data_IF_399643457733
#
_entry.id   IF_399643457733
#
_cell.length_a   1.000
_cell.length_b   1.000
_cell.length_c   1.000
_cell.angle_alpha   90.00
_cell.angle_beta   90.00
_cell.angle_gamma   90.00
#
_symmetry.space_group_name_H-M   'P 1'
#
loop_
_entity.id
_entity.type
_entity.pdbx_description
1 polymer ?
#
# COMPACT_ATOMS: atom_id res chain seq x y z
N UNK A 1 4.60 -16.82 0.48
CA UNK A 1 4.48 -15.65 -0.52
C UNK A 1 4.77 -14.08 -0.24
N UNK A 2 5.66 -13.60 -0.53
CA UNK A 2 5.88 -12.54 0.03
C UNK A 2 5.07 -10.89 -0.72
N UNK A 3 4.59 -9.94 0.05
CA UNK A 3 3.57 -9.35 -0.44
C UNK A 3 4.40 -7.93 0.08
N UNK A 4 3.81 -6.83 -0.87
CA UNK A 4 3.98 -5.23 -0.72
C UNK A 4 2.33 -5.05 -0.72
N UNK A 5 1.87 -4.23 0.09
CA UNK A 5 0.40 -3.69 0.07
C UNK A 5 0.36 -2.03 -0.05
N UNK A 6 -0.08 -1.47 -1.23
CA UNK A 6 -0.12 0.03 -1.28
C UNK A 6 -1.95 0.59 -1.10
N UNK A 7 -1.91 1.41 -0.60
CA UNK A 7 -3.03 1.99 -0.22
C UNK A 7 -2.97 3.81 -0.47
N UNK A 8 -3.98 3.98 -0.95
CA UNK A 8 -4.32 5.28 -1.31
C UNK A 8 -5.48 6.63 -0.42
N UNK A 9 -5.32 7.24 0.29
CA UNK A 9 -6.63 8.05 0.42
C UNK A 9 -6.51 9.19 0.00
N UNK A 10 -7.35 9.87 -0.27
CA UNK A 10 -7.99 11.19 -1.44
C UNK A 10 -7.69 12.65 -0.48
N UNK A 11 -7.80 11.80 1.27
CA UNK A 11 -8.34 13.66 2.09
C UNK A 11 -7.24 13.37 3.13
N UNK A 12 -6.80 14.57 3.34
CA UNK A 12 -6.33 14.67 4.82
C UNK A 12 -7.16 15.00 5.82
N UNK A 13 -8.33 15.72 5.57
CA UNK A 13 -8.93 16.64 6.65
C UNK A 13 -10.25 16.35 6.65
N UNK A 14 -10.65 15.09 6.10
CA UNK A 14 -12.58 14.78 6.36
C UNK A 14 -12.41 12.98 6.52
N UNK A 15 -12.03 12.73 7.62
CA UNK A 15 -13.29 11.53 8.09
C UNK A 15 -13.20 10.28 7.22
N UNK A 16 -12.46 9.74 6.67
CA UNK A 16 -12.30 8.91 5.63
C UNK A 16 -11.26 7.77 6.21
N UNK A 17 -12.48 7.24 7.01
CA UNK A 17 -11.56 6.32 7.91
C UNK A 17 -10.98 5.22 7.30
N UNK A 18 -9.57 5.28 7.22
CA UNK A 18 -8.86 4.75 6.03
C UNK A 18 -8.15 3.11 7.13
N UNK A 19 -8.33 3.09 8.06
CA UNK A 19 -8.08 1.63 8.84
C UNK A 19 -9.41 0.65 7.79
N UNK A 20 -10.94 1.13 7.46
CA UNK A 20 -11.63 0.41 7.52
C UNK A 20 -11.43 -0.37 5.85
N UNK A 21 -10.49 0.14 4.81
CA UNK A 21 -9.76 -0.32 3.93
C UNK A 21 -8.35 -1.18 3.81
N UNK A 22 -7.42 -0.67 5.00
CA UNK A 22 -6.77 -1.42 5.16
C UNK A 22 -6.62 -3.15 5.77
N UNK A 23 -7.52 -2.74 6.74
CA UNK A 23 -7.21 -3.72 7.83
C UNK A 23 -7.90 -5.06 6.95
N UNK A 24 -9.21 -5.10 6.38
CA UNK A 24 -9.21 -6.35 4.82
C UNK A 24 -8.40 -6.68 4.44
N UNK A 25 -7.23 -6.04 3.75
CA UNK A 25 -5.98 -6.47 2.96
C UNK A 25 -5.06 -7.23 3.74
N UNK A 26 -4.96 -6.43 5.24
CA UNK A 26 -3.82 -7.06 5.55
C UNK A 26 -4.60 -8.56 6.60
N UNK A 27 -6.15 -8.78 6.73
CA UNK A 27 -6.76 -9.95 7.24
C UNK A 27 -6.29 -10.90 6.20
N UNK A 28 -6.57 -10.19 5.26
CA UNK A 28 -6.52 -11.36 3.67
C UNK A 28 -4.94 -12.10 3.46
N UNK A 29 -4.30 -11.06 3.92
CA UNK A 29 -3.08 -11.40 3.74
C UNK A 29 -2.43 -12.35 4.93
N UNK A 30 -2.48 -12.02 6.24
CA UNK A 30 -2.89 -13.08 7.29
C UNK A 30 -3.38 -14.42 7.01
N UNK A 31 -5.17 -14.51 6.41
CA UNK A 31 -5.27 -15.59 6.23
C UNK A 31 -4.80 -16.77 5.43
N UNK A 32 -4.27 -15.62 4.14
CA UNK A 32 -3.52 -16.64 3.49
C UNK A 32 -2.15 -16.96 3.41
N UNK A 33 -1.77 -16.52 4.88
CA UNK A 33 -0.16 -17.12 5.55
C UNK A 33 0.55 -16.33 4.17
N UNK A 34 -0.06 -14.81 4.08
CA UNK A 34 1.45 -13.98 3.16
C UNK A 34 2.43 -13.52 4.03
N UNK A 35 3.65 -13.18 3.93
CA UNK A 35 4.53 -12.22 4.72
C UNK A 35 4.73 -10.83 3.75
N UNK A 36 3.92 -9.84 4.92
CA UNK A 36 3.78 -8.61 4.21
C UNK A 36 5.46 -7.63 4.41
N UNK A 37 6.07 -7.81 3.47
CA UNK A 37 7.50 -7.13 3.31
C UNK A 37 7.17 -5.51 3.62
N UNK A 38 6.46 -4.79 3.18
CA UNK A 38 6.31 -3.28 2.99
C UNK A 38 5.08 -3.05 2.82
N UNK A 39 4.49 -2.10 3.32
CA UNK A 39 2.85 -1.29 3.26
C UNK A 39 3.40 -0.04 2.71
N UNK A 40 3.13 0.56 1.63
CA UNK A 40 2.85 1.68 1.06
C UNK A 40 1.66 2.63 1.06
N UNK A 41 1.55 3.56 1.79
CA UNK A 41 0.71 4.52 1.83
C UNK A 41 0.55 6.34 1.56
N UNK A 42 -0.04 6.60 0.51
CA UNK A 42 0.06 8.05 0.36
C UNK A 42 -1.45 8.69 0.81
N UNK A 43 -1.31 9.47 1.46
CA UNK A 43 -2.48 10.31 1.95
C UNK A 43 -3.04 11.55 0.82
N UNK A 44 -2.73 11.39 -0.69
CA UNK A 44 -2.83 12.72 -2.02
C UNK A 44 -3.95 12.34 -2.90
N UNK A 45 -4.44 13.23 -3.61
CA UNK A 45 -5.83 13.53 -4.48
C UNK A 45 -4.92 12.05 -5.42
N UNK A 46 -6.08 11.54 -6.05
CA UNK A 46 -5.82 11.01 -7.66
C UNK A 46 -5.20 11.41 -8.81
N UNK A 47 -5.13 12.56 -8.38
CA UNK A 47 -5.26 13.35 -9.84
C UNK A 47 -3.31 13.86 -10.35
N UNK A 48 -2.61 13.38 -9.03
CA UNK A 48 -1.21 14.02 -9.07
C UNK A 48 -0.36 12.04 -9.50
N UNK A 49 0.44 12.59 -10.26
CA UNK A 49 1.68 11.36 -10.66
C UNK A 49 2.73 11.00 -9.57
N UNK A 50 3.18 12.36 -9.02
CA UNK A 50 4.20 12.41 -7.99
C UNK A 50 4.42 11.96 -7.03
N UNK A 51 3.28 10.90 -6.46
CA UNK A 51 2.85 10.33 -5.44
C UNK A 51 3.90 9.22 -4.63
N UNK A 52 4.83 9.86 -3.58
CA UNK A 52 5.99 9.62 -3.01
C UNK A 52 5.72 7.54 -2.71
N UNK A 53 4.83 7.51 -2.58
CA UNK A 53 4.89 5.62 -1.59
C UNK A 53 4.76 4.87 -2.99
N UNK A 54 3.83 5.78 -4.06
CA UNK A 54 3.86 4.63 -4.98
C UNK A 54 4.99 4.75 -6.25
N UNK A 55 5.43 5.75 -6.18
CA UNK A 55 6.85 6.12 -6.90
C UNK A 55 7.73 4.81 -6.30
N UNK A 56 7.95 4.80 -4.86
CA UNK A 56 8.56 3.99 -4.02
C UNK A 56 8.55 2.56 -4.32
N UNK A 57 7.00 2.65 -4.13
CA UNK A 57 6.63 0.69 -4.70
C UNK A 57 6.92 0.55 -6.02
N UNK A 58 6.90 1.10 -7.00
CA UNK A 58 7.98 0.85 -8.37
C UNK A 58 9.10 0.61 -8.68
N UNK A 59 9.57 1.52 -7.46
CA UNK A 59 11.13 1.42 -8.21
C UNK A 59 11.41 0.07 -6.76
N UNK A 60 10.75 0.23 -5.88
CA UNK A 60 11.01 -1.38 -4.52
C UNK A 60 10.78 -2.83 -5.79
N UNK A 61 10.01 -3.18 -6.62
CA UNK A 61 9.46 -3.90 -7.45
C UNK A 61 10.44 -3.56 -8.87
N UNK A 62 10.64 -2.58 -9.08
CA UNK A 62 11.92 -3.11 -9.74
C UNK A 62 13.45 -3.77 -9.71
N UNK A 63 13.57 -3.08 -8.55
CA UNK A 63 14.87 -3.75 -7.27
C UNK A 63 14.86 -4.76 -7.14
N UNK A 64 13.50 -5.64 -7.66
CA UNK A 64 13.24 -7.08 -7.41
C UNK A 64 13.52 -7.53 -5.64
N UNK A 65 13.25 -6.82 -4.91
CA UNK A 65 13.02 -6.63 -3.36
C UNK A 65 12.03 -7.69 -3.42
N UNK A 66 10.71 -7.57 -4.23
CA UNK A 66 9.39 -7.84 -4.04
C UNK A 66 9.49 -9.70 -4.38
N UNK A 67 10.57 -10.13 -4.95
CA UNK A 67 10.85 -11.32 -5.33
C UNK A 67 11.13 -12.51 -4.76
N UNK A 68 10.11 -13.72 -3.96
CA UNK A 68 10.25 -15.08 -3.74
C UNK A 68 9.21 -15.65 -3.99
#
# INVERSE_FOLDING_TARGET
MRVAIYTRVSTRDKGQDVLNQVTPIRNLCVQEGWDIWREYEDHDSGTRADRTQFQRMLKDAAEKKLTF
#
